data_IF_267444728128
#
_entry.id   IF_267444728128
#
_cell.length_a   1.000
_cell.length_b   1.000
_cell.length_c   1.000
_cell.angle_alpha   90.00
_cell.angle_beta   90.00
_cell.angle_gamma   90.00
#
_symmetry.space_group_name_H-M   'P 1'
#
loop_
_entity.id
_entity.type
_entity.pdbx_description
1 polymer ?
#
# COMPACT_ATOMS: atom_id res chain seq x y z
N UNK A 1 5.14 -2.93 8.00
CA UNK A 1 5.31 -2.64 8.75
C UNK A 1 4.54 -1.20 9.39
N UNK A 2 3.55 -1.37 9.64
CA UNK A 2 2.08 -0.67 9.60
C UNK A 2 2.48 -0.06 11.70
N UNK A 3 2.80 1.18 11.40
CA UNK A 3 2.70 2.34 12.20
C UNK A 3 1.80 2.69 12.38
N UNK A 4 0.67 2.16 12.81
CA UNK A 4 -0.83 2.44 13.22
C UNK A 4 -0.66 3.91 13.76
N UNK A 5 -1.17 4.78 13.41
CA UNK A 5 -1.56 6.29 13.83
C UNK A 5 -2.01 5.82 15.02
N UNK A 6 -3.02 4.58 15.48
CA UNK A 6 -3.24 4.67 16.83
C UNK A 6 -2.32 4.55 17.81
N UNK A 7 -0.94 3.78 17.49
CA UNK A 7 0.38 3.98 18.33
C UNK A 7 0.74 5.54 19.07
N UNK A 8 0.17 6.13 17.64
CA UNK A 8 0.55 7.32 18.00
C UNK A 8 0.21 8.56 19.38
N UNK A 9 -1.00 7.85 19.62
CA UNK A 9 -1.71 8.44 20.55
C UNK A 9 -1.12 8.26 22.35
N UNK A 10 -0.87 6.65 22.12
CA UNK A 10 0.03 6.03 23.47
C UNK A 10 1.09 6.15 23.65
N UNK A 11 2.42 6.52 22.61
CA UNK A 11 3.74 7.15 22.74
C UNK A 11 4.03 8.54 22.84
N UNK A 12 2.84 9.12 23.18
CA UNK A 12 3.17 10.94 22.88
C UNK A 12 4.08 11.18 24.59
N UNK A 13 4.21 10.31 25.27
CA UNK A 13 4.43 10.74 26.74
C UNK A 13 5.96 10.55 26.53
N UNK A 14 5.65 11.80 26.59
CA UNK A 14 6.98 12.68 27.42
C UNK A 14 8.65 13.22 27.16
N UNK A 15 9.08 14.12 26.00
CA UNK A 15 10.23 14.79 26.29
C UNK A 15 9.87 16.49 26.75
N UNK A 16 10.78 16.58 27.88
CA UNK A 16 10.65 17.81 28.74
C UNK A 16 11.43 18.82 28.41
N UNK A 17 11.13 20.54 28.15
CA UNK A 17 11.80 21.57 28.11
C UNK A 17 12.60 21.54 29.57
N UNK A 18 13.71 22.52 29.13
CA UNK A 18 14.78 22.47 29.58
C UNK A 18 14.22 23.67 31.79
N UNK A 19 12.87 23.84 31.45
CA UNK A 19 11.61 24.27 32.10
C UNK A 19 10.69 23.28 32.63
N UNK A 20 11.03 21.97 32.65
CA UNK A 20 9.69 20.51 33.20
C UNK A 20 8.24 20.71 31.83
N UNK A 21 8.87 21.21 30.99
CA UNK A 21 7.26 21.48 29.86
C UNK A 21 7.55 20.45 28.94
N UNK A 22 6.58 19.47 28.79
CA UNK A 22 6.75 18.50 27.30
C UNK A 22 7.20 19.57 25.80
N UNK A 23 8.22 19.42 25.34
CA UNK A 23 8.59 19.91 24.12
C UNK A 23 7.68 18.77 23.21
N UNK A 24 6.47 19.13 22.56
CA UNK A 24 5.36 18.55 21.59
C UNK A 24 6.42 18.80 20.49
N UNK A 25 6.52 17.61 20.15
CA UNK A 25 6.57 17.84 17.95
C UNK A 25 5.52 18.27 17.45
N UNK A 26 5.68 19.34 17.08
CA UNK A 26 4.54 20.75 17.20
C UNK A 26 3.27 20.18 16.54
N UNK A 27 2.39 20.19 17.19
CA UNK A 27 0.84 19.33 16.94
C UNK A 27 0.41 19.62 15.04
N UNK A 28 1.04 20.55 14.70
CA UNK A 28 0.99 20.57 13.16
C UNK A 28 1.14 19.72 12.30
N UNK A 29 2.91 19.36 12.29
CA UNK A 29 3.32 17.93 12.10
C UNK A 29 2.74 16.54 12.24
N UNK A 30 2.31 16.35 13.41
CA UNK A 30 1.33 15.28 13.39
C UNK A 30 0.10 15.06 12.85
N UNK A 31 -0.38 16.33 12.73
CA UNK A 31 -1.83 16.04 11.57
C UNK A 31 -1.51 16.05 10.43
N UNK A 32 -0.63 16.69 9.99
CA UNK A 32 0.40 16.69 8.42
C UNK A 32 0.53 14.95 8.50
N UNK A 33 1.06 14.25 9.47
CA UNK A 33 1.36 13.06 9.09
C UNK A 33 0.26 12.11 9.40
N UNK A 34 -0.82 12.18 9.89
CA UNK A 34 -1.81 11.18 9.78
C UNK A 34 -3.06 11.63 8.52
N UNK A 35 -2.55 13.02 8.28
CA UNK A 35 -3.51 13.07 6.96
C UNK A 35 -2.80 12.47 5.84
N UNK A 36 -1.41 12.35 5.78
CA UNK A 36 -0.53 12.05 4.42
C UNK A 36 -0.79 10.39 4.52
N UNK A 37 -0.99 9.58 5.83
CA UNK A 37 -0.95 8.38 6.39
C UNK A 37 -2.14 7.85 5.49
N UNK A 38 -3.19 8.49 6.25
CA UNK A 38 -4.83 8.03 5.43
C UNK A 38 -5.16 8.74 4.13
N UNK A 39 -4.17 9.20 3.62
CA UNK A 39 -4.40 10.24 2.22
C UNK A 39 -3.48 8.31 1.68
N UNK A 40 -2.70 7.81 1.93
CA UNK A 40 -2.23 7.23 1.23
C UNK A 40 -2.68 5.92 1.55
N UNK A 41 -3.40 5.63 2.62
CA UNK A 41 -3.81 4.15 2.27
C UNK A 41 -5.48 4.03 1.54
N UNK A 42 -5.73 5.36 1.90
CA UNK A 42 -6.47 5.49 0.42
C UNK A 42 -6.67 5.25 -0.84
N UNK A 43 -5.47 5.78 -0.83
CA UNK A 43 -5.09 5.78 -2.11
C UNK A 43 -4.15 4.26 -2.99
N UNK A 44 -4.04 3.44 -1.61
CA UNK A 44 -3.83 2.07 -2.10
C UNK A 44 -5.08 1.63 -2.48
N UNK A 45 -6.22 1.94 -2.23
CA UNK A 45 -7.04 0.96 -2.32
C UNK A 45 -7.34 1.35 -3.65
N UNK A 46 -7.34 2.32 -4.33
CA UNK A 46 -7.68 2.94 -5.40
C UNK A 46 -6.81 2.06 -6.64
N UNK A 47 -5.89 2.40 -5.78
CA UNK A 47 -4.28 1.85 -6.66
C UNK A 47 -4.24 0.32 -7.01
N UNK A 48 -5.13 -0.57 -5.93
CA UNK A 48 -5.38 -1.93 -5.76
C UNK A 48 -6.07 -2.52 -6.39
N UNK A 49 -7.44 -1.58 -6.66
CA UNK A 49 -8.75 -2.02 -7.53
C UNK A 49 -7.87 -1.82 -9.35
N UNK A 50 -7.13 -0.75 -9.42
CA UNK A 50 -6.29 -0.47 -10.99
C UNK A 50 -5.49 -2.23 -11.14
N UNK A 51 -4.47 -1.93 -10.10
CA UNK A 51 -3.63 -3.23 -10.46
C UNK A 51 -4.19 -3.96 -10.61
N UNK A 52 -4.94 -4.77 -10.04
CA UNK A 52 -5.41 -6.01 -9.84
C UNK A 52 -6.56 -6.45 -11.06
N UNK A 53 -7.27 -5.60 -11.59
CA UNK A 53 -8.49 -5.16 -12.38
C UNK A 53 -7.62 -5.27 -13.92
N UNK A 54 -6.06 -4.76 -13.89
CA UNK A 54 -5.05 -4.87 -14.87
C UNK A 54 -4.43 -6.22 -14.98
N UNK A 55 -3.73 -6.49 -14.11
CA UNK A 55 -3.54 -8.06 -13.77
C UNK A 55 -4.52 -9.05 -14.33
N UNK A 56 -5.78 -9.10 -13.82
CA UNK A 56 -6.79 -9.69 -14.30
C UNK A 56 -7.37 -9.88 -15.46
N UNK A 57 -7.34 -8.89 -16.19
CA UNK A 57 -7.22 -8.33 -17.75
C UNK A 57 -6.07 -9.14 -18.37
N UNK A 58 -4.87 -8.65 -17.73
CA UNK A 58 -3.49 -9.40 -18.41
C UNK A 58 -3.81 -11.29 -18.45
N UNK A 59 -3.98 -11.34 -17.18
CA UNK A 59 -4.17 -12.91 -17.30
C UNK A 59 -5.06 -13.45 -18.63
N UNK A 60 -6.24 -13.17 -18.22
CA UNK A 60 -7.58 -13.50 -19.15
C UNK A 60 -6.74 -13.59 -20.98
N UNK A 61 -6.12 -12.39 -21.06
CA UNK A 61 -5.88 -12.12 -22.42
C UNK A 61 -4.86 -13.24 -22.10
N UNK A 62 -3.55 -13.73 -21.28
CA UNK A 62 -2.45 -14.50 -21.73
C UNK A 62 -3.24 -15.71 -21.63
N UNK A 63 -4.58 -16.44 -21.59
CA UNK A 63 -4.72 -17.37 -21.18
C UNK A 63 -5.58 -17.41 -22.61
N UNK A 64 -6.10 -16.90 -23.03
CA UNK A 64 -6.82 -16.29 -24.50
C UNK A 64 -5.95 -16.56 -25.64
N UNK A 65 -4.56 -16.08 -25.60
CA UNK A 65 -3.64 -16.26 -26.83
C UNK A 65 -3.11 -18.04 -26.78
N UNK A 66 -3.02 -18.94 -25.41
CA UNK A 66 -2.30 -20.02 -24.90
C UNK A 66 -3.44 -20.63 -25.39
N UNK A 67 -4.55 -20.41 -25.46
CA UNK A 67 -5.85 -21.55 -26.24
C UNK A 67 -5.75 -21.38 -27.27
N UNK A 68 -5.96 -19.97 -28.14
CA UNK A 68 -6.36 -19.69 -29.51
C UNK A 68 -5.01 -19.20 -30.73
N UNK A 69 -4.07 -19.26 -29.86
CA UNK A 69 -3.01 -19.02 -31.07
C UNK A 69 -2.90 -17.75 -31.13
N UNK A 70 -1.54 -16.78 -31.30
CA UNK A 70 -1.15 -15.30 -31.76
C UNK A 70 -2.61 -14.16 -32.33
N UNK A 71 -2.84 -15.09 -33.41
CA UNK A 71 -3.41 -14.32 -34.18
C UNK A 71 -5.47 -14.56 -33.97
N UNK A 72 -5.14 -14.58 -32.48
CA UNK A 72 -6.79 -14.74 -32.43
C UNK A 72 -6.98 -13.20 -31.30
N UNK A 73 -8.36 -12.72 -31.74
CA UNK A 73 -8.92 -11.06 -31.64
C UNK A 73 -9.04 -11.33 -29.92
N UNK A 74 -8.03 -11.38 -29.05
CA UNK A 74 -8.01 -11.25 -27.65
C UNK A 74 -8.40 -9.68 -27.23
N UNK A 75 -9.34 -9.09 -27.34
CA UNK A 75 -9.21 -7.99 -26.93
C UNK A 75 -10.52 -7.73 -25.37
N UNK A 76 -9.85 -7.03 -24.57
CA UNK A 76 -11.06 -7.10 -23.37
C UNK A 76 -10.92 -5.52 -22.90
N UNK A 77 -11.81 -5.11 -22.54
CA UNK A 77 -12.16 -3.55 -21.90
C UNK A 77 -11.60 -3.73 -20.46
N UNK A 78 -10.92 -2.76 -19.77
CA UNK A 78 -10.38 -2.57 -18.63
C UNK A 78 -11.47 -2.31 -17.35
N UNK A 79 -12.84 -1.31 -17.95
CA UNK A 79 -13.64 -0.98 -16.73
C UNK A 79 -14.45 -1.71 -16.63
N UNK A 80 -15.00 -3.22 -17.10
CA UNK A 80 -15.80 -4.14 -16.29
C UNK A 80 -15.08 -4.66 -15.24
N UNK A 81 -13.64 -5.09 -15.66
CA UNK A 81 -12.93 -5.59 -14.17
C UNK A 81 -12.70 -5.20 -13.13
N UNK A 82 -12.60 -3.70 -13.58
CA UNK A 82 -12.51 -2.71 -12.10
C UNK A 82 -14.28 -2.59 -11.73
N UNK A 83 -15.09 -2.43 -11.94
CA UNK A 83 -16.15 -2.47 -11.27
C UNK A 83 -16.38 -4.22 -10.72
N UNK A 84 -15.83 -5.13 -11.10
CA UNK A 84 -15.67 -6.46 -10.71
C UNK A 84 -15.14 -6.83 -9.35
N UNK A 85 -13.84 -5.90 -9.90
CA UNK A 85 -13.23 -5.95 -8.43
C UNK A 85 -13.77 -4.87 -7.35
N UNK A 86 -14.29 -3.45 -7.73
CA UNK A 86 -14.76 -2.66 -6.54
C UNK A 86 -16.37 -3.78 -6.41
N UNK A 87 -16.77 -4.69 -6.99
CA UNK A 87 -18.14 -5.23 -6.02
C UNK A 87 -17.62 -6.29 -5.18
N UNK A 88 -16.32 -7.05 -5.23
CA UNK A 88 -15.50 -7.72 -4.52
C UNK A 88 -14.97 -7.27 -3.47
N UNK A 89 -14.74 -6.16 -3.59
CA UNK A 89 -14.31 -4.98 -2.59
C UNK A 89 -14.98 -4.62 -1.67
N UNK A 90 -16.00 -4.54 -2.31
CA UNK A 90 -17.64 -3.99 -0.98
C UNK A 90 -18.29 -5.61 -0.59
N UNK A 91 -18.09 -6.34 -0.96
CA UNK A 91 -18.07 -7.62 0.00
C UNK A 91 -17.19 -8.36 0.64
N UNK A 92 -15.75 -8.16 0.44
CA UNK A 92 -14.51 -8.44 1.19
C UNK A 92 -14.87 -7.11 2.45
N UNK A 93 -15.17 -5.85 2.16
CA UNK A 93 -15.34 -4.91 3.05
C UNK A 93 -16.27 -5.17 4.24
N UNK A 94 -17.17 -6.27 4.26
CA UNK A 94 -18.57 -5.93 4.63
C UNK A 94 -18.02 -7.26 5.83
N UNK A 95 -16.98 -8.32 5.83
CA UNK A 95 -16.29 -9.30 6.27
C UNK A 95 -15.96 -8.65 7.59
N UNK A 96 -15.95 -8.87 8.73
CA UNK A 96 -15.97 -7.94 10.08
C UNK A 96 -14.44 -9.07 10.70
N UNK A 97 -13.67 -9.80 10.14
CA UNK A 97 -12.70 -10.47 11.32
C UNK A 97 -11.64 -11.11 9.81
N UNK A 98 -10.69 -11.17 11.08
CA UNK A 98 -9.37 -11.60 10.37
C UNK A 98 -9.60 -13.10 10.53
N UNK A 99 -10.62 -13.74 11.29
CA UNK A 99 -9.92 -15.44 11.08
C UNK A 99 -10.85 -16.69 10.57
N UNK A 100 -12.09 -15.46 9.70
CA UNK A 100 -12.41 -16.18 8.63
C UNK A 100 -11.69 -15.85 7.02
N UNK A 101 -10.82 -15.20 7.23
CA UNK A 101 -9.84 -14.41 6.12
C UNK A 101 -8.43 -14.69 6.20
N UNK A 102 -8.07 -15.06 6.93
CA UNK A 102 -6.80 -15.95 7.58
C UNK A 102 -6.12 -16.54 6.47
N UNK A 103 -7.03 -17.63 5.59
CA UNK A 103 -6.84 -18.28 4.49
C UNK A 103 -6.12 -17.51 3.56
N UNK A 104 -6.85 -16.10 3.04
CA UNK A 104 -6.65 -15.58 1.82
C UNK A 104 -5.40 -14.50 1.71
N UNK A 105 -5.84 -14.07 3.22
CA UNK A 105 -4.55 -13.41 3.65
C UNK A 105 -2.90 -14.22 3.98
N UNK A 106 -2.99 -15.59 4.43
CA UNK A 106 -2.00 -16.89 4.54
C UNK A 106 -1.88 -16.72 3.47
N UNK A 107 -2.48 -16.95 2.03
CA UNK A 107 -2.44 -17.16 0.83
C UNK A 107 -1.42 -16.29 0.24
N UNK A 108 -1.63 -15.16 0.17
CA UNK A 108 -0.93 -13.85 0.21
C UNK A 108 0.41 -13.43 0.90
N UNK A 109 0.42 -14.39 1.99
CA UNK A 109 1.32 -14.21 2.99
C UNK A 109 2.50 -15.22 2.07
N UNK A 110 1.84 -16.50 1.91
CA UNK A 110 2.46 -17.32 1.10
C UNK A 110 2.81 -17.21 -0.32
N UNK A 111 2.34 -16.63 -1.31
CA UNK A 111 3.18 -15.91 -2.00
C UNK A 111 4.36 -14.52 -1.78
N UNK A 112 3.76 -13.88 -1.01
CA UNK A 112 5.05 -12.94 -0.17
C UNK A 112 6.35 -13.84 0.49
N UNK A 113 5.76 -15.02 1.51
CA UNK A 113 6.65 -15.64 1.53
C UNK A 113 7.71 -16.32 0.52
N UNK A 114 7.21 -17.10 -0.82
CA UNK A 114 8.17 -17.18 -1.80
C UNK A 114 9.13 -16.57 -2.50
N UNK A 115 9.02 -15.00 -2.45
CA UNK A 115 10.00 -14.78 -3.03
C UNK A 115 10.80 -14.04 -1.66
N UNK A 116 10.44 -14.14 -0.26
CA UNK A 116 10.75 -13.75 0.75
C UNK A 116 11.53 -14.78 1.03
N UNK A 117 11.15 -16.35 0.96
CA UNK A 117 12.23 -17.28 1.23
C UNK A 117 12.77 -17.67 0.31
N UNK A 118 12.98 -16.66 -0.59
CA UNK A 118 14.57 -17.40 -1.46
C UNK A 118 15.30 -16.36 -1.09
N UNK A 119 15.22 -15.20 -0.58
CA UNK A 119 16.01 -13.68 -0.11
C UNK A 119 16.43 -13.93 1.39
N UNK A 120 15.53 -14.74 1.95
CA UNK A 120 15.61 -15.45 3.50
C UNK A 120 16.75 -16.45 3.52
N UNK A 121 16.38 -17.81 2.41
CA UNK A 121 17.69 -18.88 1.97
C UNK A 121 18.77 -17.96 2.23
N UNK A 122 19.23 -16.80 1.04
CA UNK A 122 20.44 -17.06 0.94
C UNK A 122 20.47 -15.73 1.57
N UNK A 123 19.80 -15.40 2.81
CA UNK A 123 20.45 -14.32 4.04
C UNK A 123 20.68 -15.07 5.14
N UNK A 124 19.92 -16.37 5.04
CA UNK A 124 20.30 -17.84 5.94
C UNK A 124 21.18 -18.57 5.85
N UNK A 125 21.38 -18.41 4.82
CA UNK A 125 23.17 -18.99 4.09
C UNK A 125 24.27 -18.13 4.83
N UNK A 126 23.89 -16.57 4.67
CA UNK A 126 24.53 -15.29 4.80
C UNK A 126 24.85 -15.35 6.71
N UNK A 127 24.04 -15.69 7.58
CA UNK A 127 24.08 -15.83 8.49
C UNK A 127 24.17 -16.76 9.67
N UNK A 128 24.14 -17.59 8.92
CA UNK A 128 24.58 -19.27 9.46
C UNK A 128 26.29 -18.60 9.64
N UNK A 129 27.32 -17.38 8.82
CA UNK A 129 28.38 -17.34 8.41
C UNK A 129 28.30 -15.95 9.90
N UNK A 130 27.28 -15.61 10.66
CA UNK A 130 27.59 -14.64 11.41
C UNK A 130 26.29 -14.33 12.36
N UNK A 131 26.11 -14.30 13.80
CA UNK A 131 24.93 -14.82 14.90
C UNK A 131 24.95 -12.89 15.37
N UNK A 132 23.76 -12.57 15.26
CA UNK A 132 22.90 -12.34 16.71
C UNK A 132 21.80 -10.95 16.83
N UNK A 133 20.41 -11.28 17.98
CA UNK A 133 19.27 -10.95 17.45
C UNK A 133 19.16 -9.17 17.70
N UNK A 134 19.77 -8.30 17.43
CA UNK A 134 19.51 -7.22 17.41
C UNK A 134 19.39 -6.87 15.42
N UNK A 135 20.50 -7.98 14.94
CA UNK A 135 20.47 -7.77 13.63
C UNK A 135 19.16 -8.00 12.64
N UNK A 136 17.94 -9.20 13.16
CA UNK A 136 16.77 -10.06 12.36
C UNK A 136 16.38 -8.54 11.57
N UNK A 137 16.20 -6.69 12.15
CA UNK A 137 16.02 -6.09 11.64
C UNK A 137 16.39 -5.56 10.64
N UNK A 138 17.66 -5.30 10.68
CA UNK A 138 18.52 -4.41 9.99
C UNK A 138 18.92 -5.83 8.61
N UNK A 139 18.70 -6.93 9.02
CA UNK A 139 18.90 -8.11 7.99
C UNK A 139 18.06 -7.81 7.02
N UNK A 140 16.48 -7.96 7.76
CA UNK A 140 15.43 -8.03 6.72
C UNK A 140 15.13 -6.73 5.82
N UNK A 141 15.42 -5.15 7.03
CA UNK A 141 15.88 -3.93 5.93
C UNK A 141 16.72 -4.40 4.85
N UNK A 142 18.01 -4.70 5.22
CA UNK A 142 18.96 -4.71 4.27
C UNK A 142 18.59 -6.04 2.89
N UNK A 143 18.29 -6.99 3.07
CA UNK A 143 17.09 -8.27 2.16
C UNK A 143 16.41 -7.72 1.45
N UNK A 144 15.24 -7.00 2.18
CA UNK A 144 14.13 -5.62 1.57
C UNK A 144 14.36 -5.11 0.16
N UNK A 145 15.92 -4.44 0.78
CA UNK A 145 16.04 -3.35 0.17
C UNK A 145 17.20 -3.44 -1.11
N UNK A 146 17.89 -5.07 -1.14
CA UNK A 146 18.25 -5.39 -2.46
C UNK A 146 17.69 -6.09 -2.91
N UNK A 147 16.50 -6.88 -2.27
CA UNK A 147 15.25 -7.32 -3.75
C UNK A 147 14.81 -6.32 -4.15
N UNK A 148 14.38 -5.27 -3.53
CA UNK A 148 14.15 -3.97 -4.65
C UNK A 148 14.63 -3.21 -5.54
N UNK A 149 16.26 -3.30 -5.23
CA UNK A 149 16.77 -2.71 -6.16
C UNK A 149 17.23 -3.58 -7.48
N UNK A 150 17.13 -4.84 -6.98
CA UNK A 150 17.72 -5.80 -7.76
C UNK A 150 16.46 -5.95 -9.02
N UNK A 151 15.46 -6.01 -8.60
CA UNK A 151 14.15 -6.23 -9.14
C UNK A 151 13.83 -4.84 -10.57
N UNK A 152 14.27 -3.52 -9.12
CA UNK A 152 14.61 -2.51 -10.10
C UNK A 152 14.93 -1.90 -11.03
N UNK A 153 16.57 -2.12 -10.86
CA UNK A 153 17.84 -2.69 -11.96
C UNK A 153 17.43 -3.44 -13.03
N UNK A 154 16.78 -4.95 -13.31
CA UNK A 154 16.75 -5.85 -13.85
C UNK A 154 15.26 -5.17 -14.42
N UNK A 155 14.42 -4.85 -14.34
CA UNK A 155 13.19 -3.99 -14.79
C UNK A 155 13.57 -2.69 -15.85
N UNK A 156 14.11 -2.08 -14.92
CA UNK A 156 15.07 -0.76 -15.65
C UNK A 156 15.64 -1.48 -17.02
N UNK A 157 16.74 -2.56 -16.86
CA UNK A 157 17.63 -2.71 -17.63
C UNK A 157 16.66 -3.69 -18.94
N UNK A 158 15.80 -4.31 -18.59
CA UNK A 158 14.73 -4.95 -19.58
C UNK A 158 13.99 -4.19 -20.41
N UNK A 159 13.12 -3.36 -19.63
CA UNK A 159 11.98 -1.99 -20.33
C UNK A 159 12.79 -0.78 -20.73
N UNK A 160 13.76 0.06 -20.13
CA UNK A 160 14.33 0.83 -20.04
C UNK A 160 13.08 2.02 -20.10
N UNK A 161 13.31 3.10 -20.36
CA UNK A 161 12.43 4.37 -20.06
C UNK A 161 10.81 4.39 -20.36
N UNK A 162 10.45 2.80 -21.06
CA UNK A 162 9.35 2.35 -21.45
C UNK A 162 8.93 1.72 -20.25
N UNK A 163 9.56 1.05 -19.12
CA UNK A 163 8.84 0.51 -18.39
C UNK A 163 7.65 1.13 -17.75
N UNK A 164 6.29 -0.30 -17.70
CA UNK A 164 5.29 -0.03 -17.41
C UNK A 164 4.99 -0.04 -15.63
N UNK A 165 4.12 0.33 -15.05
CA UNK A 165 4.07 0.69 -13.57
C UNK A 165 3.40 -0.89 -13.03
N UNK A 166 2.57 -1.73 -14.18
CA UNK A 166 3.02 -2.93 -13.91
C UNK A 166 4.12 -3.53 -14.65
N UNK A 167 5.20 -4.18 -14.55
CA UNK A 167 5.99 -5.00 -15.07
C UNK A 167 5.47 -6.38 -16.19
N UNK A 168 4.85 -6.80 -15.33
CA UNK A 168 4.20 -8.30 -15.97
C UNK A 168 3.55 -7.54 -17.06
N UNK A 169 3.12 -6.53 -17.39
CA UNK A 169 2.39 -5.98 -18.95
C UNK A 169 3.49 -5.51 -19.78
N UNK A 170 4.14 -5.47 -19.44
CA UNK A 170 5.53 -5.01 -20.21
C UNK A 170 6.09 -5.97 -21.17
N UNK A 171 5.98 -7.47 -20.74
CA UNK A 171 6.30 -8.74 -21.19
C UNK A 171 6.04 -8.86 -22.41
N UNK A 172 4.25 -8.03 -22.20
CA UNK A 172 3.33 -8.63 -23.76
C UNK A 172 3.35 -9.82 -23.26
N UNK A 173 2.94 -10.46 -24.72
CA UNK A 173 2.91 -11.93 -24.76
C UNK A 173 4.15 -12.68 -25.55
N UNK A 174 5.26 -12.79 -24.34
CA UNK A 174 6.31 -12.89 -24.31
C UNK A 174 5.84 -14.32 -24.24
N UNK A 175 6.83 -15.55 -24.57
CA UNK A 175 6.57 -16.89 -24.14
C UNK A 175 7.39 -17.54 -22.95
N UNK A 176 6.90 -17.84 -22.11
CA UNK A 176 5.66 -19.01 -21.86
C UNK A 176 4.52 -17.97 -21.41
N UNK A 177 3.55 -17.45 -22.14
CA UNK A 177 1.76 -17.22 -21.62
C UNK A 177 1.53 -17.73 -20.19
N UNK A 178 1.66 -18.78 -19.92
CA UNK A 178 1.45 -18.98 -18.83
C UNK A 178 1.77 -19.13 -17.76
N UNK A 179 3.38 -18.53 -17.70
CA UNK A 179 3.69 -17.68 -16.64
C UNK A 179 3.43 -16.16 -16.18
N UNK A 180 3.24 -15.28 -17.62
CA UNK A 180 2.48 -14.34 -17.41
C UNK A 180 1.51 -14.67 -16.69
N UNK A 181 0.60 -15.39 -17.05
CA UNK A 181 -0.77 -15.37 -16.46
C UNK A 181 -0.68 -15.81 -14.94
N UNK A 182 0.23 -16.66 -14.41
CA UNK A 182 0.23 -17.27 -13.57
C UNK A 182 1.09 -15.94 -12.37
N UNK A 183 1.70 -15.06 -12.78
CA UNK A 183 2.17 -13.75 -11.80
C UNK A 183 1.06 -12.79 -11.98
N UNK A 184 0.30 -12.81 -12.84
CA UNK A 184 -0.99 -12.20 -12.41
C UNK A 184 -1.94 -12.21 -11.79
N UNK A 185 -2.34 -13.29 -11.66
CA UNK A 185 -3.26 -13.74 -11.17
C UNK A 185 -2.80 -13.92 -9.35
N UNK A 186 -1.56 -14.19 -8.90
CA UNK A 186 -1.09 -13.86 -7.84
C UNK A 186 -0.88 -12.94 -7.35
N UNK A 187 -0.53 -11.79 -8.43
CA UNK A 187 -1.02 -10.22 -7.84
C UNK A 187 -2.56 -10.06 -7.79
N UNK A 188 -3.42 -10.32 -8.42
CA UNK A 188 -4.85 -10.00 -8.16
C UNK A 188 -5.25 -10.80 -6.43
N UNK A 189 -4.64 -12.16 -6.46
CA UNK A 189 -4.79 -12.85 -4.78
C UNK A 189 -4.09 -11.83 -3.87
N UNK A 190 -3.09 -11.78 -3.86
CA UNK A 190 -2.08 -10.90 -2.90
C UNK A 190 -2.88 -9.39 -2.77
N UNK A 191 -3.33 -8.74 -4.22
CA UNK A 191 -3.88 -7.59 -3.77
C UNK A 191 -5.32 -7.29 -3.12
N UNK A 192 -6.45 -8.73 -3.12
CA UNK A 192 -7.42 -8.84 -2.73
C UNK A 192 -7.38 -9.06 -1.12
N UNK A 193 -5.78 -9.48 -0.88
CA UNK A 193 -5.91 -10.20 0.51
C UNK A 193 -5.06 -8.35 1.66
N UNK A 194 -4.31 -7.85 0.42
CA UNK A 194 -3.80 -6.69 1.08
C UNK A 194 -4.87 -5.50 1.44
N UNK A 195 -5.84 -5.54 0.24
CA UNK A 195 -7.29 -4.88 0.58
C UNK A 195 -7.57 -4.45 2.06
N UNK A 196 -7.69 -6.06 2.01
CA UNK A 196 -8.67 -6.38 3.53
C UNK A 196 -7.71 -5.45 4.83
N UNK A 197 -6.27 -5.91 4.86
CA UNK A 197 -5.73 -5.56 5.82
C UNK A 197 -5.59 -4.22 5.78
N UNK A 198 -5.22 -3.22 4.81
CA UNK A 198 -4.94 -1.72 4.55
C UNK A 198 -6.03 -0.85 4.50
N UNK A 199 -7.62 -1.44 4.29
CA UNK A 199 -8.78 -0.82 4.47
C UNK A 199 -9.61 -0.83 5.77
N UNK A 200 -8.40 -1.80 6.81
CA UNK A 200 -9.30 -1.59 8.71
C UNK A 200 -9.01 -0.95 9.20
N UNK A 201 -7.41 0.19 9.18
CA UNK A 201 -7.52 1.46 9.78
C UNK A 201 -8.25 2.34 9.73
N UNK A 202 -8.54 2.66 8.03
CA UNK A 202 -9.45 3.76 7.67
C UNK A 202 -11.24 3.93 8.50
N UNK A 203 -11.47 2.39 8.23
CA UNK A 203 -13.14 1.72 8.54
C UNK A 203 -13.16 1.91 10.37
N UNK A 204 -11.57 1.55 10.90
CA UNK A 204 -12.10 1.49 12.10
C UNK A 204 -11.88 2.97 12.68
N UNK A 205 -11.40 3.51 12.43
CA UNK A 205 -11.05 5.17 12.62
C UNK A 205 -12.34 5.88 12.59
N UNK A 206 -12.94 5.77 11.22
CA UNK A 206 -14.27 6.69 11.11
C UNK A 206 -15.02 5.63 11.82
N UNK A 207 -15.17 4.51 12.15
CA UNK A 207 -16.22 4.29 12.88
C UNK A 207 -15.89 4.30 14.15
N UNK A 208 -15.04 4.74 14.69
CA UNK A 208 -14.42 5.03 16.14
C UNK A 208 -14.98 6.88 16.15
N UNK A 209 -14.71 7.83 15.52
CA UNK A 209 -15.14 8.70 15.15
C UNK A 209 -16.44 8.97 14.82
N UNK A 210 -17.29 8.27 14.44
CA UNK A 210 -18.77 8.14 14.14
C UNK A 210 -19.22 7.92 15.74
N UNK A 211 -18.83 7.08 16.29
CA UNK A 211 -19.35 6.79 17.89
C UNK A 211 -18.89 7.69 18.64
N UNK A 212 -18.13 8.17 18.66
CA UNK A 212 -17.95 9.56 19.48
C UNK A 212 -18.22 10.44 19.07
N UNK A 213 -19.02 11.05 17.80
CA UNK A 213 -19.54 12.03 17.63
C UNK A 213 -20.98 12.02 18.16
N UNK A 214 -21.31 10.68 17.61
CA UNK A 214 -23.01 10.20 18.05
C UNK A 214 -23.23 9.49 18.41
N UNK A 215 -23.04 9.83 19.89
CA UNK A 215 -23.64 8.39 20.88
C UNK A 215 -24.59 8.22 21.21
N UNK A 216 -25.82 9.23 21.04
CA UNK A 216 -27.15 8.83 21.46
C UNK A 216 -27.79 8.26 19.85
N UNK A 217 -27.01 8.44 17.97
CA UNK A 217 -27.85 8.11 17.57
C UNK A 217 -27.65 6.66 17.18
N UNK A 218 -29.00 6.10 16.78
CA UNK A 218 -29.63 4.44 17.06
C UNK A 218 -28.81 4.25 16.13
N UNK A 219 -28.75 4.88 14.63
CA UNK A 219 -28.05 4.83 13.32
C UNK A 219 -26.50 4.30 13.66
N UNK A 220 -26.25 4.92 14.45
CA UNK A 220 -24.15 4.70 14.54
C UNK A 220 -24.36 3.15 15.94
N UNK A 221 -24.86 3.59 16.73
CA UNK A 221 -24.80 2.83 18.03
C UNK A 221 -25.83 1.46 17.81
N UNK A 222 -26.80 1.28 16.97
CA UNK A 222 -27.69 0.21 17.28
C UNK A 222 -26.64 -0.88 16.70
N UNK A 223 -26.74 -2.21 16.71
CA UNK A 223 -25.96 -3.57 16.15
C UNK A 223 -26.92 -4.00 16.56
N UNK A 224 -27.49 -4.84 15.13
CA UNK A 224 -28.42 -5.77 14.99
C UNK A 224 -27.38 -7.55 14.36
N UNK A 225 -27.04 -8.00 15.68
CA UNK A 225 -27.10 -9.34 15.26
C UNK A 225 -27.44 -10.21 14.12
N UNK A 226 -26.76 -11.06 12.90
CA UNK A 226 -27.21 -11.35 11.95
C UNK A 226 -26.65 -12.88 12.12
N UNK A 227 -27.53 -14.12 12.32
CA UNK A 227 -26.96 -15.09 12.51
C UNK A 227 -26.83 -15.66 11.02
N UNK A 228 -25.37 -16.15 10.91
CA UNK A 228 -25.14 -16.65 9.32
C UNK A 228 -24.71 -17.89 9.87
N UNK A 229 -25.25 -19.00 9.58
CA UNK A 229 -24.85 -20.43 9.94
C UNK A 229 -24.53 -20.68 11.92
N UNK A 230 -23.39 -20.72 11.82
CA UNK A 230 -22.86 -21.13 13.52
C UNK A 230 -22.19 -19.69 13.99
N UNK A 231 -21.71 -18.76 13.00
CA UNK A 231 -21.33 -17.36 12.91
C UNK A 231 -22.33 -15.87 13.03
N UNK A 232 -22.52 -15.25 14.30
CA UNK A 232 -23.06 -14.34 14.64
C UNK A 232 -22.40 -12.82 14.01
N UNK A 233 -22.63 -12.38 13.55
CA UNK A 233 -22.08 -10.92 12.99
C UNK A 233 -22.74 -9.92 13.01
N UNK A 234 -22.57 -9.18 14.14
CA UNK A 234 -22.73 -7.55 14.20
C UNK A 234 -23.22 -6.75 13.14
N UNK A 235 -24.32 -6.40 12.78
CA UNK A 235 -24.22 -5.29 11.46
C UNK A 235 -24.57 -3.83 12.34
N UNK A 236 -24.31 -3.13 11.89
CA UNK A 236 -24.76 -1.74 11.78
C UNK A 236 -24.70 -0.89 10.43
N UNK A 237 -26.14 -0.36 10.48
CA UNK A 237 -26.60 0.47 9.27
C UNK A 237 -25.31 1.48 8.56
N UNK A 238 -24.87 2.54 9.71
CA UNK A 238 -23.43 3.09 9.39
C UNK A 238 -22.59 2.26 8.21
N UNK A 239 -21.99 0.79 9.55
CA UNK A 239 -21.21 0.09 8.82
C UNK A 239 -21.22 0.01 7.43
N UNK A 240 -22.24 -0.91 6.99
CA UNK A 240 -22.84 -1.17 5.64
C UNK A 240 -22.21 0.11 4.58
N UNK A 241 -23.60 1.05 4.92
CA UNK A 241 -23.27 2.49 4.41
C UNK A 241 -22.14 2.96 3.81
N UNK A 242 -21.19 3.35 4.65
CA UNK A 242 -19.93 4.05 4.86
C UNK A 242 -19.00 3.08 4.03
N UNK A 243 -19.09 1.71 4.17
CA UNK A 243 -18.17 1.05 3.47
C UNK A 243 -18.36 0.97 2.08
N UNK A 244 -19.66 0.58 1.77
CA UNK A 244 -19.86 0.24 0.42
C UNK A 244 -19.42 1.76 -0.38
N UNK A 245 -19.94 3.13 0.25
CA UNK A 245 -19.65 4.40 -0.60
C UNK A 245 -18.05 4.48 -0.64
N UNK A 246 -17.47 4.09 0.80
CA UNK A 246 -15.92 4.01 0.86
C UNK A 246 -15.33 3.72 -0.76
N UNK A 247 -15.72 2.25 -1.15
CA UNK A 247 -15.44 1.16 -2.15
C UNK A 247 -15.51 1.96 -3.12
N UNK A 248 -17.25 2.21 -3.40
CA UNK A 248 -17.70 2.99 -4.68
C UNK A 248 -16.63 3.77 -5.12
N UNK A 249 -17.08 4.71 -3.93
CA UNK A 249 -15.99 6.45 -4.64
C UNK A 249 -14.44 5.52 -4.77
N UNK A 250 -13.87 4.88 -4.21
CA UNK A 250 -12.70 4.44 -4.85
C UNK A 250 -12.34 3.34 -6.16
N UNK A 251 -13.69 2.80 -6.26
CA UNK A 251 -13.88 2.39 -7.77
C UNK A 251 -14.35 3.53 -9.09
N UNK A 252 -15.05 4.48 -8.57
CA UNK A 252 -14.85 5.42 -9.54
C UNK A 252 -14.03 5.98 -10.17
N UNK A 253 -12.84 6.80 -9.34
CA UNK A 253 -11.38 6.93 -8.81
C UNK A 253 -10.85 6.11 -9.87
N UNK A 254 -10.55 4.79 -9.55
CA UNK A 254 -10.13 3.94 -10.56
C UNK A 254 -10.36 4.10 -12.20
N UNK A 255 -11.92 4.12 -11.82
CA UNK A 255 -12.61 4.48 -13.31
C UNK A 255 -11.70 5.89 -14.18
N UNK A 256 -11.43 6.71 -13.58
CA UNK A 256 -11.64 8.30 -13.60
C UNK A 256 -10.42 8.55 -14.03
N UNK A 257 -9.47 7.97 -13.39
CA UNK A 257 -8.01 8.06 -13.46
C UNK A 257 -7.17 6.60 -13.24
N UNK A 258 -7.28 5.54 -14.40
CA UNK A 258 -6.59 4.62 -14.34
C UNK A 258 -4.78 4.89 -14.26
N UNK A 259 -4.76 5.94 -14.06
CA UNK A 259 -2.98 6.31 -13.92
C UNK A 259 -2.80 7.00 -12.33
N UNK A 260 -3.85 6.44 -11.52
CA UNK A 260 -3.82 7.01 -10.26
C UNK A 260 -2.67 6.43 -9.01
N UNK A 261 -1.81 5.81 -10.42
CA UNK A 261 -0.74 4.94 -9.43
C UNK A 261 0.01 6.21 -9.63
N UNK A 262 0.25 6.92 -10.24
CA UNK A 262 1.15 8.56 -10.27
C UNK A 262 1.16 9.28 -8.93
N UNK A 263 -0.63 9.16 -8.83
CA UNK A 263 -0.67 10.23 -7.96
C UNK A 263 -0.42 9.49 -6.68
N UNK A 264 -0.62 8.10 -6.43
CA UNK A 264 -0.03 7.51 -5.31
C UNK A 264 1.08 7.77 -5.34
N UNK A 265 2.50 7.50 -6.05
CA UNK A 265 3.54 7.48 -6.09
C UNK A 265 3.67 9.05 -5.28
N UNK A 266 3.65 10.38 -5.89
CA UNK A 266 3.61 11.25 -5.45
C UNK A 266 3.17 11.83 -3.90
N UNK A 267 1.90 11.27 -3.56
CA UNK A 267 1.70 11.60 -1.96
C UNK A 267 2.31 10.51 -0.96
N UNK A 268 3.21 9.41 -1.49
CA UNK A 268 3.78 8.83 -1.29
C UNK A 268 5.35 9.64 -1.06
N UNK A 269 5.95 10.09 -2.02
CA UNK A 269 7.17 11.24 -1.83
C UNK A 269 6.85 12.40 -0.64
N UNK A 270 5.35 13.10 -0.97
CA UNK A 270 5.60 13.87 -0.38
C UNK A 270 5.21 13.48 1.24
N UNK A 271 4.63 13.19 1.56
CA UNK A 271 4.48 12.15 3.22
C UNK A 271 5.54 11.82 3.72
N UNK A 272 6.65 10.96 2.74
CA UNK A 272 7.78 9.98 3.55
C UNK A 272 8.76 10.81 4.16
N UNK A 273 9.01 11.82 4.21
CA UNK A 273 9.92 12.40 4.53
C UNK A 273 9.79 13.06 5.28
N UNK A 274 8.69 14.20 5.42
CA UNK A 274 8.45 14.64 7.09
C UNK A 274 7.90 13.27 7.99
N UNK A 275 7.05 12.52 7.45
CA UNK A 275 6.90 11.38 8.73
C UNK A 275 7.91 10.16 9.02
N UNK A 276 8.49 9.82 7.98
CA UNK A 276 9.16 8.11 8.37
C UNK A 276 10.66 8.76 8.11
N UNK A 277 11.20 9.80 7.92
CA UNK A 277 12.39 10.41 7.82
C UNK A 277 12.98 11.13 8.89
N UNK A 278 12.55 12.84 8.97
CA UNK A 278 12.34 13.49 9.64
C UNK A 278 12.22 13.46 11.26
N UNK A 279 11.01 13.40 11.30
CA UNK A 279 10.22 12.63 12.27
C UNK A 279 10.94 12.18 13.57
N UNK A 280 11.19 10.62 12.62
CA UNK A 280 12.03 9.54 13.72
C UNK A 280 12.82 10.37 14.11
N UNK A 281 14.01 10.52 13.38
CA UNK A 281 15.33 11.29 13.40
C UNK A 281 15.01 13.11 14.49
N UNK A 282 14.64 13.38 14.22
CA UNK A 282 14.33 14.29 15.47
C UNK A 282 14.05 13.75 16.80
N UNK A 283 13.44 13.00 16.66
CA UNK A 283 12.78 12.50 18.18
C UNK A 283 14.12 11.10 18.42
N UNK A 284 14.54 10.95 17.61
CA UNK A 284 15.89 9.85 18.21
C UNK A 284 16.89 10.83 18.57
N UNK A 285 16.89 12.23 18.18
CA UNK A 285 17.73 13.23 18.36
C UNK A 285 17.56 13.82 19.92
N UNK A 286 16.55 13.77 20.00
CA UNK A 286 15.79 14.62 21.51
C UNK A 286 15.72 13.60 22.70
N UNK A 287 15.52 12.56 22.53
CA UNK A 287 15.04 11.44 23.67
C UNK A 287 16.96 10.69 23.70
N UNK A 288 17.74 10.79 22.91
CA UNK A 288 18.79 10.11 23.25
C UNK A 288 20.17 11.45 23.82
N UNK A 289 19.07 12.45 23.62
CA UNK A 289 19.96 14.18 24.33
C UNK A 289 20.89 13.87 23.33
N UNK A 290 21.24 13.93 22.09
CA UNK A 290 22.72 13.92 21.38
C UNK A 290 23.21 15.49 20.94
N UNK A 291 24.57 14.98 21.61
CA UNK A 291 25.17 16.56 21.01
C UNK A 291 24.88 17.13 19.85
N UNK A 292 24.42 18.48 19.78
CA UNK A 292 24.65 19.06 18.45
C UNK A 292 26.24 19.29 17.79
N UNK A 293 26.41 18.60 16.72
CA UNK A 293 27.77 18.87 16.24
C UNK A 293 28.49 17.34 16.51
N UNK A 294 28.36 16.38 17.77
CA UNK A 294 28.25 15.02 16.93
C UNK A 294 28.57 14.47 15.89
N UNK A 295 29.52 13.55 15.87
CA UNK A 295 29.60 13.08 14.53
C UNK A 295 28.26 12.04 14.40
N UNK A 296 27.35 11.38 15.79
CA UNK A 296 26.36 10.55 15.17
C UNK A 296 25.25 11.89 14.72
N UNK A 297 25.28 13.28 15.27
CA UNK A 297 23.83 13.91 14.94
C UNK A 297 24.38 14.26 13.65
N UNK A 298 25.66 14.75 12.81
CA UNK A 298 26.08 14.90 11.49
C UNK A 298 25.40 13.89 10.84
N UNK A 299 25.96 12.66 11.01
CA UNK A 299 25.25 11.27 10.25
C UNK A 299 23.54 11.02 10.02
N UNK A 300 23.04 11.38 11.19
CA UNK A 300 22.06 11.70 10.92
C UNK A 300 20.78 12.81 10.11
N UNK A 301 21.84 13.98 10.57
CA UNK A 301 21.35 15.31 9.32
C UNK A 301 21.71 14.92 7.64
N UNK A 302 22.92 14.47 7.31
CA UNK A 302 23.17 13.40 6.12
C UNK A 302 22.26 12.74 5.46
N UNK A 303 22.14 11.59 6.54
CA UNK A 303 20.71 10.92 5.84
C UNK A 303 19.24 11.87 6.14
N UNK A 304 18.91 12.09 6.73
CA UNK A 304 17.88 13.31 6.66
C UNK A 304 17.99 13.97 5.10
N UNK A 305 19.21 14.61 5.08
CA UNK A 305 19.28 15.33 3.63
C UNK A 305 19.59 14.65 2.24
N UNK A 306 19.98 13.32 2.36
CA UNK A 306 19.83 12.38 1.28
C UNK A 306 18.49 11.83 0.77
N UNK A 307 17.92 11.17 2.23
CA UNK A 307 16.75 10.51 2.00
C UNK A 307 15.70 11.88 1.52
N UNK A 308 15.80 13.46 2.03
CA UNK A 308 15.22 14.44 1.08
C UNK A 308 15.26 14.49 -0.38
N UNK A 309 16.93 14.25 -1.06
CA UNK A 309 17.23 14.57 -2.06
C UNK A 309 16.12 13.43 -3.01
N UNK A 310 16.51 12.50 -2.73
CA UNK A 310 15.32 11.19 -3.01
C UNK A 310 13.72 11.59 -2.76
N UNK A 311 13.46 11.53 -2.10
CA UNK A 311 11.87 12.27 -1.89
C UNK A 311 11.64 13.09 -2.90
N UNK A 312 12.64 14.55 -3.02
CA UNK A 312 12.44 15.33 -4.20
C UNK A 312 12.51 14.81 -5.73
N UNK A 313 13.62 14.04 -5.96
CA UNK A 313 13.63 13.23 -7.30
C UNK A 313 12.05 12.06 -6.95
N UNK A 314 11.86 11.39 -6.85
CA UNK A 314 11.00 10.79 -6.83
C UNK A 314 9.46 11.39 -6.91
N UNK A 315 9.37 12.71 -5.98
CA UNK A 315 8.33 13.41 -6.57
C UNK A 315 8.01 14.38 -7.87
N UNK A 316 9.39 14.72 -8.53
CA UNK A 316 9.41 15.47 -9.41
C UNK A 316 9.34 14.01 -10.96
N UNK A 317 9.93 13.09 -10.79
CA UNK A 317 9.60 11.56 -11.64
C UNK A 317 8.07 11.36 -11.35
N UNK A 318 7.21 11.49 -10.10
CA UNK A 318 6.09 11.49 -10.02
C UNK A 318 4.96 12.37 -11.22
N UNK A 319 5.38 13.58 -10.83
CA UNK A 319 4.82 14.86 -11.69
C UNK A 319 5.08 15.11 -12.94
N UNK A 320 6.01 14.18 -13.69
CA UNK A 320 6.38 14.10 -15.37
C UNK A 320 5.72 13.11 -16.21
N UNK A 321 5.73 11.74 -15.11
CA UNK A 321 4.44 10.70 -15.21
C UNK A 321 3.16 11.13 -15.42
N UNK A 322 2.52 11.78 -14.32
CA UNK A 322 1.63 12.20 -13.94
C UNK A 322 1.25 13.01 -15.67
N UNK A 323 1.68 14.23 -15.11
CA UNK A 323 1.98 15.10 -16.72
C UNK A 323 1.88 14.41 -18.48
N UNK A 324 2.65 13.56 -18.64
CA UNK A 324 2.86 12.81 -19.83
C UNK A 324 1.31 11.84 -19.43
N UNK A 325 0.46 11.64 -18.99
CA UNK A 325 -0.39 10.60 -18.91
C UNK A 325 -1.65 11.20 -18.64
N UNK A 326 -1.62 12.85 -18.36
CA UNK A 326 -2.90 13.44 -18.64
C UNK A 326 -2.59 14.43 -20.27
N UNK A 327 -1.76 14.26 -21.00
CA UNK A 327 -1.76 15.10 -22.14
C UNK A 327 -2.36 13.75 -23.17
N UNK A 328 -2.40 12.61 -22.55
CA UNK A 328 -3.19 11.49 -23.54
C UNK A 328 -4.25 11.23 -23.37
N UNK A 329 -4.60 11.13 -22.31
CA UNK A 329 -6.01 10.78 -21.52
C UNK A 329 -6.82 11.12 -22.57
N UNK A 330 -7.84 10.63 -22.45
CA UNK A 330 -9.41 11.00 -23.28
C UNK A 330 -10.21 10.49 -22.06
N UNK A 331 -10.76 10.99 -21.69
CA UNK A 331 -11.59 11.09 -20.71
C UNK A 331 -13.38 9.56 -21.17
N UNK A 332 -13.21 8.53 -20.65
CA UNK A 332 -14.43 7.13 -20.95
C UNK A 332 -14.07 7.20 -21.95
N UNK A 333 -13.05 6.78 -22.88
CA UNK A 333 -12.79 5.95 -23.74
C UNK A 333 -12.16 4.87 -23.55
N UNK A 334 -12.90 3.73 -23.73
CA UNK A 334 -12.65 2.19 -23.73
C UNK A 334 -11.13 2.14 -24.26
N UNK A 335 -10.54 1.93 -23.48
CA UNK A 335 -8.95 1.06 -23.79
C UNK A 335 -9.32 0.03 -24.20
N UNK A 336 -9.15 -0.26 -25.41
CA UNK A 336 -9.08 -1.41 -26.41
C UNK A 336 -8.10 -2.53 -26.30
#
# INVERSE_FOLDING_TARGET
MEVSCSSLDHQQVQNVDDNGKPKRTGPKMATFCAIAQYASLYGLTVGYTITAAISLRAALKAFCFHMKGHDAPCQYASNPYMIAMGILEVFLSQIPSFHELTWLSGLAAVMSIGYSAIGTALSFAKIVSEQSDEEGQLGGVSATTLFYLMCDCFGYAAFGNEAPGNMLTGFGFYEPFWLVALGNIFIVVHLVGAYQVFSQPIVGAVETLARRKFPESKLVMAEYPLKFGNKEFNINFLRIVWRTVFVAVATLLSMAFPFFNAILSLLRAIGFWPCTVFLPIQMHVVQKKIRRESIKWIGLQLLNLLCLLVAVAAAVSSIEGFSSALQTYKPFKTIG
#
